data_IF_617800184287
#
_entry.id   IF_617800184287
#
_cell.length_a   1.000
_cell.length_b   1.000
_cell.length_c   1.000
_cell.angle_alpha   90.00
_cell.angle_beta   90.00
_cell.angle_gamma   90.00
#
_symmetry.space_group_name_H-M   'P 1'
#
loop_
_entity.id
_entity.type
_entity.pdbx_description
1 polymer ?
#
# COMPACT_ATOMS: atom_id res chain seq x y z
N UNK A 1 -21.00 5.01 -7.04
CA UNK A 1 -19.69 4.55 -7.96
C UNK A 1 -18.58 4.54 -7.28
N UNK A 2 -17.84 3.26 -6.91
CA UNK A 2 -16.80 3.33 -6.56
C UNK A 2 -15.50 3.12 -7.53
N UNK A 3 -14.53 3.93 -6.71
CA UNK A 3 -12.94 4.25 -7.17
C UNK A 3 -12.21 3.83 -6.79
N UNK A 4 -10.98 3.12 -6.70
CA UNK A 4 -10.10 2.44 -6.12
C UNK A 4 -8.74 3.07 -6.97
N UNK A 5 -7.81 3.70 -5.76
CA UNK A 5 -6.68 3.75 -6.05
C UNK A 5 -5.50 3.39 -5.09
N UNK A 6 -4.84 2.70 -5.83
CA UNK A 6 -3.40 2.09 -5.26
C UNK A 6 -2.13 2.83 -5.85
N UNK A 7 -1.23 3.44 -4.95
CA UNK A 7 -0.51 3.80 -5.40
C UNK A 7 0.75 3.38 -4.17
N UNK A 8 2.06 3.15 -4.58
CA UNK A 8 3.49 3.01 -4.13
C UNK A 8 4.07 4.63 -3.05
N UNK A 9 3.84 4.08 -1.85
CA UNK A 9 4.25 4.87 -1.17
C UNK A 9 5.85 5.10 -0.64
N UNK A 10 6.12 4.11 -0.43
CA UNK A 10 7.79 3.16 0.18
C UNK A 10 8.12 2.63 0.12
N UNK A 11 9.19 1.95 -0.60
CA UNK A 11 9.61 0.94 -0.54
C UNK A 11 11.13 0.63 -0.10
N UNK A 12 11.04 -0.92 0.22
CA UNK A 12 11.72 -1.48 1.19
C UNK A 12 12.61 -2.90 0.77
N UNK A 13 13.26 -3.12 0.17
CA UNK A 13 13.90 -4.52 -0.58
C UNK A 13 12.68 -4.82 -1.57
N UNK A 14 11.95 -6.27 -1.21
CA UNK A 14 10.96 -6.80 -1.96
C UNK A 14 9.61 -6.48 -1.64
N UNK A 15 10.01 -5.26 -0.47
CA UNK A 15 8.04 -5.26 -0.41
C UNK A 15 7.97 -3.26 -0.19
N UNK A 16 6.46 -3.00 0.14
CA UNK A 16 6.69 -1.69 -0.01
C UNK A 16 5.01 -1.31 0.88
N UNK A 17 5.09 0.03 1.00
CA UNK A 17 3.73 0.50 1.66
C UNK A 17 2.83 1.06 0.47
N UNK A 18 2.06 0.83 0.42
CA UNK A 18 1.25 0.86 -0.91
C UNK A 18 -0.43 1.47 0.07
N UNK A 19 -0.75 3.01 -0.50
CA UNK A 19 -1.86 3.66 -0.13
C UNK A 19 -3.17 3.22 -1.10
N UNK A 20 -3.81 1.93 -0.42
CA UNK A 20 -5.21 1.89 -1.15
C UNK A 20 -6.21 2.53 -0.66
N UNK A 21 -7.22 3.64 -1.41
CA UNK A 21 -7.74 4.20 -1.16
C UNK A 21 -8.97 3.76 -2.03
N UNK A 22 -10.58 3.75 -1.39
CA UNK A 22 -11.63 3.63 -1.97
C UNK A 22 -12.66 4.58 -1.39
N UNK A 23 -13.25 5.21 -2.79
CA UNK A 23 -14.14 6.14 -2.63
C UNK A 23 -15.47 5.82 -3.85
N UNK A 24 -16.24 5.68 -2.29
CA UNK A 24 -17.90 5.73 -2.38
C UNK A 24 -18.42 6.93 -2.94
N UNK A 25 -20.33 6.83 -3.11
CA UNK A 25 -20.75 7.89 -2.96
C UNK A 25 -21.13 8.56 -1.41
N UNK A 26 -20.85 8.29 -0.80
CA UNK A 26 -20.95 8.85 0.12
C UNK A 26 -19.74 8.89 1.50
N UNK A 27 -18.86 8.22 1.22
CA UNK A 27 -17.68 7.64 2.14
C UNK A 27 -16.89 7.62 1.42
N UNK A 28 -15.38 7.71 2.07
CA UNK A 28 -14.20 7.08 1.30
C UNK A 28 -13.37 6.69 2.33
N UNK A 29 -12.72 5.17 2.05
CA UNK A 29 -12.31 4.54 3.24
C UNK A 29 -10.81 4.37 2.65
N UNK A 30 -9.67 4.76 3.44
CA UNK A 30 -8.20 4.49 3.38
C UNK A 30 -7.75 3.60 4.36
N UNK A 31 -6.96 2.68 3.59
CA UNK A 31 -5.89 1.81 3.79
C UNK A 31 -4.35 1.67 3.70
N UNK A 32 -3.68 1.22 4.88
CA UNK A 32 -2.20 1.26 4.12
C UNK A 32 -2.03 -0.31 4.14
N UNK A 33 -1.16 -0.62 3.24
CA UNK A 33 -1.02 -2.15 2.72
C UNK A 33 0.70 -2.30 2.82
N UNK A 34 1.17 -3.49 3.63
CA UNK A 34 2.42 -3.48 2.91
C UNK A 34 2.57 -4.59 2.80
N UNK A 35 3.14 -4.84 1.29
CA UNK A 35 2.78 -6.17 0.45
C UNK A 35 4.28 -5.93 -0.56
N UNK A 36 4.44 -7.36 -0.84
CA UNK A 36 5.36 -8.13 -1.92
C UNK A 36 5.45 -6.58 -3.66
N UNK A 37 6.64 -6.26 -3.70
CA UNK A 37 6.76 -5.73 -4.82
C UNK A 37 6.16 -6.52 -6.42
N UNK A 38 6.09 -5.98 -7.09
CA UNK A 38 5.63 -6.73 -8.47
C UNK A 38 6.58 -5.66 -9.52
N UNK A 39 7.02 -6.27 -10.06
CA UNK A 39 8.00 -5.75 -11.28
C UNK A 39 9.02 -4.80 -10.14
N UNK A 40 9.45 -3.38 -11.13
CA UNK A 40 10.36 -2.28 -10.09
C UNK A 40 9.20 -1.72 -10.01
N UNK A 41 8.66 -1.47 -9.03
CA UNK A 41 7.95 0.05 -9.08
C UNK A 41 8.82 0.97 -8.71
N UNK A 42 8.18 2.23 -8.30
CA UNK A 42 8.79 3.25 -8.02
C UNK A 42 7.89 4.22 -6.87
N UNK A 43 8.28 5.11 -5.90
CA UNK A 43 7.41 5.51 -5.20
C UNK A 43 6.19 6.32 -6.06
N UNK A 44 5.28 6.62 -5.87
CA UNK A 44 4.12 7.19 -6.47
C UNK A 44 3.69 6.37 -7.64
N UNK A 45 4.17 5.50 -7.96
CA UNK A 45 3.28 4.96 -9.09
C UNK A 45 2.33 4.27 -8.46
N UNK A 46 1.41 3.81 -9.59
CA UNK A 46 0.23 3.27 -9.74
C UNK A 46 0.26 2.05 -10.35
N UNK A 47 -0.65 1.02 -9.06
CA UNK A 47 -0.43 -0.55 -9.01
C UNK A 47 -1.63 -1.40 -9.19
N UNK A 48 -1.42 -2.57 -9.71
CA UNK A 48 -2.79 -2.94 -10.06
C UNK A 48 -3.43 -4.12 -8.29
N UNK A 49 -2.17 -4.32 -7.97
CA UNK A 49 -2.08 -4.97 -6.40
C UNK A 49 -1.21 -5.59 -5.75
N UNK A 50 -0.78 -5.93 -5.11
CA UNK A 50 0.13 -6.93 -4.66
C UNK A 50 -0.17 -8.29 -3.74
N UNK A 51 1.12 -8.49 -3.92
CA UNK A 51 1.09 -10.23 -3.49
C UNK A 51 1.09 -9.94 -1.59
N UNK A 52 0.49 -10.76 -0.77
CA UNK A 52 -0.09 -11.11 0.51
C UNK A 52 0.64 -9.51 1.57
N UNK A 53 -0.70 -9.16 1.12
CA UNK A 53 -0.60 -7.69 2.18
C UNK A 53 -0.73 -8.03 3.15
N UNK A 54 -0.54 -7.25 4.28
CA UNK A 54 -0.83 -6.75 5.50
C UNK A 54 -1.41 -5.02 5.39
N UNK A 55 -2.60 -5.09 6.35
CA UNK A 55 -2.92 -4.09 5.94
C UNK A 55 -3.23 -3.05 7.36
N UNK A 56 -3.07 -2.09 7.43
CA UNK A 56 -2.77 -0.89 8.63
C UNK A 56 -3.73 0.50 8.46
N UNK A 57 -4.47 0.34 9.39
CA UNK A 57 -5.54 1.80 9.29
C UNK A 57 -4.37 3.36 9.18
N UNK A 58 -3.00 3.33 9.96
CA UNK A 58 -2.31 4.26 9.87
C UNK A 58 -1.13 4.03 8.77
N UNK A 59 -0.52 5.52 8.24
CA UNK A 59 0.86 5.10 7.70
C UNK A 59 1.74 4.63 8.69
N UNK A 60 2.03 5.08 9.71
CA UNK A 60 3.00 5.05 10.72
C UNK A 60 3.23 3.60 11.11
N UNK A 61 2.11 3.22 11.04
CA UNK A 61 2.17 1.67 11.43
C UNK A 61 2.42 1.01 10.38
N UNK A 62 1.75 0.56 9.33
CA UNK A 62 2.58 0.32 7.94
C UNK A 62 4.33 0.32 7.60
N UNK A 63 4.65 1.97 8.03
CA UNK A 63 5.66 1.67 7.75
C UNK A 63 6.77 1.22 8.57
N UNK A 64 6.41 1.20 10.21
CA UNK A 64 6.63 0.46 11.06
C UNK A 64 6.95 -0.89 10.77
N UNK A 65 6.07 -1.47 10.28
CA UNK A 65 5.91 -3.15 10.39
C UNK A 65 6.98 -3.19 8.68
N UNK A 66 6.88 -2.30 7.93
CA UNK A 66 7.93 -2.39 6.57
C UNK A 66 9.24 -2.48 7.13
N UNK A 67 9.61 -1.19 7.96
CA UNK A 67 10.88 -1.06 9.08
C UNK A 67 11.66 -2.54 9.51
N UNK A 68 10.33 -3.67 10.57
CA UNK A 68 10.73 -4.36 10.81
C UNK A 68 10.59 -5.75 10.31
N UNK A 69 10.25 -5.81 8.88
CA UNK A 69 10.60 -6.88 7.83
C UNK A 69 12.36 -7.26 7.97
N UNK A 70 12.50 -8.23 7.86
CA UNK A 70 13.54 -9.46 7.55
C UNK A 70 13.83 -10.00 6.10
N UNK A 71 14.25 -9.28 4.56
CA UNK A 71 14.15 -10.51 4.19
C UNK A 71 15.43 -10.61 3.21
#
# INVERSE_FOLDING_TARGET
MEKETKIVLAIKGERAVYLFKREYEDFTEVKFVVGWTEGNPVVGDFVDGWASGKYFGTLEDALGYLNSCKY
#
